data_IF_246501397089
#
_entry.id   IF_246501397089
#
_cell.length_a   1.000
_cell.length_b   1.000
_cell.length_c   1.000
_cell.angle_alpha   90.00
_cell.angle_beta   90.00
_cell.angle_gamma   90.00
#
_symmetry.space_group_name_H-M   'P 1'
#
loop_
_entity.id
_entity.type
_entity.pdbx_description
1 polymer ?
#
# COMPACT_ATOMS: atom_id res chain seq x y z
N UNK A 1 -7.59 34.76 10.65
CA UNK A 1 -6.39 33.35 10.24
C UNK A 1 -6.64 33.36 8.27
N UNK A 2 -5.28 33.30 7.85
CA UNK A 2 -5.37 33.33 6.20
C UNK A 2 -5.40 32.02 6.39
N UNK A 3 -6.27 30.95 5.41
CA UNK A 3 -6.43 29.71 5.59
C UNK A 3 -5.34 29.37 3.70
N UNK A 4 -4.38 28.38 4.79
CA UNK A 4 -3.30 28.12 2.84
C UNK A 4 -3.92 27.32 2.58
N UNK A 5 -4.65 27.66 1.01
CA UNK A 5 -4.93 26.55 0.21
C UNK A 5 -4.27 25.86 -0.66
N UNK A 6 -2.83 26.23 -0.90
CA UNK A 6 -1.85 25.44 -1.26
C UNK A 6 -2.05 24.00 -1.61
N UNK A 7 -1.92 23.41 -2.72
CA UNK A 7 -2.34 22.14 -2.51
C UNK A 7 -1.07 21.27 -2.09
N UNK A 8 -1.55 20.37 -1.13
CA UNK A 8 -0.83 19.41 -0.42
C UNK A 8 -0.92 18.31 -0.54
N UNK A 9 0.46 17.45 -0.52
CA UNK A 9 -0.11 16.32 -0.52
C UNK A 9 0.91 15.18 0.59
N UNK A 10 0.47 14.48 1.24
CA UNK A 10 1.35 13.74 2.73
C UNK A 10 1.50 12.35 1.66
N UNK A 11 2.79 11.72 1.91
CA UNK A 11 2.91 10.32 2.39
C UNK A 11 2.97 9.52 3.37
N UNK A 12 2.20 8.79 3.75
CA UNK A 12 2.30 8.21 4.91
C UNK A 12 2.73 6.52 4.65
N UNK A 13 3.96 6.21 5.49
CA UNK A 13 4.02 4.94 5.69
C UNK A 13 4.20 4.42 6.58
N UNK A 14 3.18 3.52 6.84
CA UNK A 14 2.69 3.47 8.26
C UNK A 14 3.28 2.34 8.74
N UNK A 15 3.42 1.17 8.31
CA UNK A 15 4.81 0.54 8.14
C UNK A 15 5.61 0.58 9.34
N UNK A 16 5.73 1.99 9.18
CA UNK A 16 7.09 2.66 9.75
C UNK A 16 8.64 1.75 9.95
N UNK A 17 8.76 0.95 8.63
CA UNK A 17 10.27 0.34 8.31
C UNK A 17 10.03 -0.20 7.52
N UNK A 18 11.02 -0.44 6.42
CA UNK A 18 11.32 -1.66 5.88
C UNK A 18 11.41 -3.08 6.31
N UNK A 19 10.51 -3.92 5.06
CA UNK A 19 10.25 -5.35 5.84
C UNK A 19 11.60 -5.73 5.87
N UNK A 20 11.75 -7.09 6.75
CA UNK A 20 12.95 -7.90 7.18
C UNK A 20 12.34 -9.21 7.09
N UNK A 21 12.85 -10.37 7.23
CA UNK A 21 12.43 -11.65 7.92
C UNK A 21 11.94 -11.73 9.31
N UNK A 22 13.21 -11.21 10.01
CA UNK A 22 12.91 -10.53 11.31
C UNK A 22 11.69 -9.76 12.06
N UNK A 23 11.52 -8.59 11.17
CA UNK A 23 10.57 -7.54 11.73
C UNK A 23 9.62 -8.31 11.45
N UNK A 24 8.66 -9.36 9.94
CA UNK A 24 7.93 -9.55 9.65
C UNK A 24 7.33 -10.46 10.89
N UNK A 25 8.25 -11.58 11.49
CA UNK A 25 8.17 -12.65 12.12
C UNK A 25 7.80 -11.95 13.70
N UNK A 26 8.37 -10.81 14.08
CA UNK A 26 8.54 -9.62 15.19
C UNK A 26 6.75 -9.02 14.91
N UNK A 27 5.76 -8.36 13.59
CA UNK A 27 4.67 -8.10 13.51
C UNK A 27 3.42 -9.31 13.42
N UNK A 28 3.60 -10.45 13.06
CA UNK A 28 3.27 -11.60 12.98
C UNK A 28 3.16 -12.25 14.26
N UNK A 29 4.46 -12.36 15.54
CA UNK A 29 3.92 -12.79 17.35
C UNK A 29 3.30 -11.63 17.51
N UNK A 30 3.10 -10.22 17.26
CA UNK A 30 2.57 -8.86 17.67
C UNK A 30 0.96 -8.88 17.62
N UNK A 31 0.86 -9.79 16.09
CA UNK A 31 -0.53 -9.42 15.52
C UNK A 31 -1.26 -11.04 16.35
N UNK A 32 -0.68 -11.97 16.68
CA UNK A 32 -1.66 -13.57 17.34
C UNK A 32 -1.71 -12.73 18.55
N UNK A 33 -0.40 -12.22 19.23
CA UNK A 33 -0.60 -11.89 20.90
C UNK A 33 -2.41 -10.73 20.81
N UNK A 34 -2.43 -9.91 19.83
CA UNK A 34 -3.36 -8.93 19.73
C UNK A 34 -4.27 -9.31 19.67
N UNK A 35 -4.73 -10.56 18.68
CA UNK A 35 -5.64 -11.19 17.75
C UNK A 35 -5.91 -10.61 16.64
N UNK A 36 -5.15 -9.43 15.92
CA UNK A 36 -5.02 -9.25 14.79
C UNK A 36 -4.49 -9.86 13.62
N UNK A 37 -5.50 -9.95 12.12
CA UNK A 37 -4.95 -10.54 11.15
C UNK A 37 -3.38 -10.81 11.41
N UNK A 38 -2.95 -11.62 10.71
CA UNK A 38 -1.56 -12.08 10.69
C UNK A 38 -1.12 -11.99 9.41
N UNK A 39 -0.02 -11.21 8.32
CA UNK A 39 0.11 -11.39 6.97
C UNK A 39 1.36 -11.98 6.78
N UNK A 40 1.51 -11.84 5.65
CA UNK A 40 2.97 -12.56 5.02
C UNK A 40 4.19 -11.72 3.87
N UNK A 41 3.00 -10.69 3.80
CA UNK A 41 3.57 -9.72 2.32
C UNK A 41 4.09 -8.26 3.09
N UNK A 42 3.05 -7.91 4.48
CA UNK A 42 3.18 -6.29 4.68
C UNK A 42 3.48 -6.63 5.96
N UNK A 43 4.01 -5.21 6.44
CA UNK A 43 4.04 -5.66 8.50
C UNK A 43 2.45 -5.18 8.77
N UNK A 44 2.52 -5.20 10.37
CA UNK A 44 1.26 -4.95 10.90
C UNK A 44 1.38 -3.00 10.56
N UNK A 45 0.34 -2.60 10.10
CA UNK A 45 0.25 -0.77 10.22
C UNK A 45 0.28 -0.14 11.23
N UNK A 46 1.29 0.79 11.49
CA UNK A 46 1.04 1.56 12.96
C UNK A 46 -0.42 2.89 12.65
N UNK A 47 -1.15 2.47 13.22
CA UNK A 47 -2.54 3.15 13.02
C UNK A 47 -2.37 4.81 13.72
N UNK A 48 -1.55 5.16 14.77
CA UNK A 48 -1.57 6.28 15.41
C UNK A 48 -1.54 7.64 14.34
N UNK A 49 -0.29 7.71 13.84
CA UNK A 49 0.06 8.72 12.65
C UNK A 49 -1.75 9.00 11.42
N UNK A 50 -1.57 7.80 11.06
CA UNK A 50 -2.25 7.98 10.45
C UNK A 50 -3.83 8.35 10.38
N UNK A 51 -3.85 8.09 11.98
CA UNK A 51 -5.41 8.49 12.49
C UNK A 51 -5.74 10.08 12.67
N UNK A 52 -3.92 10.24 13.23
CA UNK A 52 -3.67 12.07 13.44
C UNK A 52 -4.22 12.76 11.84
N UNK A 53 -3.31 12.43 11.16
CA UNK A 53 -3.63 12.99 10.04
C UNK A 53 -4.66 13.17 9.49
N UNK A 54 -5.54 11.96 9.12
CA UNK A 54 -7.12 11.86 8.91
C UNK A 54 -7.87 12.71 9.74
N UNK A 55 -7.99 12.78 11.01
CA UNK A 55 -8.76 13.70 11.72
C UNK A 55 -8.46 15.42 11.50
N UNK A 56 -6.96 15.64 11.52
CA UNK A 56 -6.81 16.94 11.22
C UNK A 56 -7.38 17.19 9.79
N UNK A 57 -7.19 16.67 8.61
CA UNK A 57 -7.48 16.97 7.35
C UNK A 57 -9.16 16.74 6.85
N UNK A 58 -9.83 16.40 8.25
CA UNK A 58 -11.99 16.75 7.96
C UNK A 58 -11.96 18.01 7.72
N UNK A 59 -11.22 19.08 8.30
CA UNK A 59 -11.47 20.41 8.43
C UNK A 59 -10.78 21.15 7.06
N UNK A 60 -9.83 20.22 6.22
CA UNK A 60 -9.11 20.99 5.73
C UNK A 60 -9.77 20.96 4.12
N UNK A 61 -8.41 21.18 3.18
CA UNK A 61 -9.00 21.42 1.82
C UNK A 61 -8.51 19.76 0.79
N UNK A 62 -7.74 18.83 1.91
CA UNK A 62 -7.61 17.79 1.56
C UNK A 62 -8.65 16.78 1.49
N UNK A 63 -9.10 16.19 0.61
CA UNK A 63 -10.75 15.39 1.09
C UNK A 63 -10.36 13.74 0.67
N UNK A 64 -9.75 13.21 -0.05
CA UNK A 64 -9.18 12.12 -0.33
C UNK A 64 -7.97 11.58 0.58
N UNK A 65 -8.22 10.00 0.75
CA UNK A 65 -6.85 8.72 0.67
C UNK A 65 -6.39 8.36 -0.27
N UNK A 66 -5.67 7.87 -0.99
CA UNK A 66 -5.51 7.51 -1.99
C UNK A 66 -4.75 6.18 -1.29
N UNK A 67 -4.93 5.01 -1.49
CA UNK A 67 -4.41 3.32 -0.65
C UNK A 67 -3.51 3.37 -2.23
N UNK A 68 -2.28 2.61 -2.21
CA UNK A 68 -1.71 2.29 -3.08
C UNK A 68 -1.16 1.16 -2.60
N UNK A 69 -0.61 0.06 -3.60
CA UNK A 69 0.24 -1.05 -3.47
C UNK A 69 0.79 -1.39 -4.64
N UNK A 70 1.75 -1.94 -4.70
CA UNK A 70 2.77 -1.87 -6.29
C UNK A 70 3.45 -3.29 -6.10
N UNK A 71 3.42 -3.90 -6.96
CA UNK A 71 4.15 -5.15 -7.09
C UNK A 71 5.25 -5.22 -8.74
N UNK A 72 6.08 -5.53 -8.06
CA UNK A 72 6.85 -5.40 -9.41
C UNK A 72 7.43 -7.25 -9.60
N UNK A 73 8.04 -7.58 -11.01
CA UNK A 73 8.37 -9.24 -10.91
C UNK A 73 9.28 -8.31 -12.03
N UNK A 74 10.58 -9.42 -12.22
CA UNK A 74 11.44 -8.91 -12.80
C UNK A 74 11.63 -10.89 -14.22
N UNK A 75 10.78 -10.40 -15.61
CA UNK A 75 10.49 -11.60 -16.13
C UNK A 75 11.76 -12.10 -17.07
N UNK A 76 12.49 -11.65 -17.25
CA UNK A 76 13.90 -12.01 -17.90
C UNK A 76 15.25 -12.91 -17.21
N UNK A 77 14.89 -13.27 -15.68
CA UNK A 77 15.68 -13.65 -15.10
C UNK A 77 15.23 -14.69 -13.66
N UNK A 78 13.73 -14.91 -13.45
CA UNK A 78 12.92 -15.54 -13.20
C UNK A 78 13.10 -14.92 -11.68
N UNK A 79 13.54 -14.12 -11.22
CA UNK A 79 13.95 -13.86 -9.73
C UNK A 79 13.05 -13.67 -8.49
N UNK A 80 11.69 -13.86 -9.40
CA UNK A 80 10.50 -13.77 -8.30
C UNK A 80 9.95 -12.46 -8.49
N UNK A 81 8.88 -12.31 -7.43
CA UNK A 81 7.71 -11.45 -7.52
C UNK A 81 9.04 -10.19 -6.14
N UNK A 82 8.66 -8.94 -6.54
CA UNK A 82 9.10 -7.64 -5.20
C UNK A 82 10.57 -7.73 -5.24
N UNK A 83 11.29 -8.28 -6.43
CA UNK A 83 12.75 -7.47 -6.74
C UNK A 83 12.91 -6.43 -6.88
N UNK A 84 13.72 -5.10 -6.69
CA UNK A 84 12.76 -3.82 -6.97
C UNK A 84 14.22 -3.58 -8.06
N UNK A 85 14.25 -2.94 -9.40
CA UNK A 85 15.45 -2.66 -9.70
C UNK A 85 16.36 -1.47 -8.87
N UNK A 86 17.51 -1.84 -9.02
CA UNK A 86 18.24 -0.28 -8.84
C UNK A 86 18.09 0.95 -8.89
N UNK A 87 17.90 1.81 -7.79
CA UNK A 87 17.64 3.07 -7.81
C UNK A 87 18.58 3.67 -9.36
N UNK A 88 19.74 3.69 -9.53
CA UNK A 88 20.09 4.14 -10.87
C UNK A 88 19.44 3.78 -12.19
N UNK A 89 19.31 1.98 -12.46
CA UNK A 89 18.29 1.39 -13.25
C UNK A 89 17.41 2.13 -13.45
N UNK A 90 16.34 2.10 -12.38
CA UNK A 90 14.90 2.70 -12.52
C UNK A 90 15.27 4.25 -12.91
N UNK A 91 16.13 5.00 -13.24
CA UNK A 91 16.46 6.76 -13.75
C UNK A 91 16.73 6.71 -15.08
N UNK A 92 17.49 5.88 -15.46
CA UNK A 92 18.43 6.02 -16.70
C UNK A 92 18.05 4.84 -17.87
N UNK A 93 17.16 4.45 -17.77
CA UNK A 93 16.84 3.45 -19.03
C UNK A 93 15.37 2.65 -18.55
N UNK A 94 14.96 2.95 -19.45
CA UNK A 94 13.73 1.81 -19.90
C UNK A 94 14.07 0.22 -19.24
N UNK A 95 12.97 0.05 -18.12
CA UNK A 95 13.10 -0.99 -17.70
C UNK A 95 12.13 -2.58 -18.55
N UNK A 96 11.60 -2.16 -19.44
CA UNK A 96 10.68 -2.62 -20.41
C UNK A 96 11.92 -3.32 -21.57
N UNK A 97 11.48 -4.91 -21.65
CA UNK A 97 10.65 -5.71 -21.34
C UNK A 97 11.34 -6.58 -19.88
N UNK A 98 12.44 -6.25 -19.46
CA UNK A 98 12.60 -6.80 -18.11
C UNK A 98 12.00 -6.96 -16.90
N UNK A 99 10.91 -6.02 -16.53
CA UNK A 99 10.15 -5.45 -15.52
C UNK A 99 8.59 -5.74 -15.82
N UNK A 100 7.67 -6.17 -15.18
CA UNK A 100 6.81 -5.56 -15.43
C UNK A 100 5.88 -5.57 -13.71
N UNK A 101 5.09 -4.37 -13.72
CA UNK A 101 4.94 -3.56 -12.64
C UNK A 101 3.25 -3.93 -12.82
N UNK A 102 2.62 -3.89 -11.60
CA UNK A 102 1.10 -3.65 -11.09
C UNK A 102 0.75 -2.50 -9.90
N UNK A 103 0.08 -2.01 -10.42
CA UNK A 103 0.14 -0.60 -9.40
C UNK A 103 -1.80 -0.87 -8.85
N UNK A 104 -2.34 -0.99 -8.15
CA UNK A 104 -3.54 -1.29 -7.46
C UNK A 104 -3.87 0.33 -6.53
N UNK A 105 -4.80 1.02 -7.07
CA UNK A 105 -4.81 2.50 -6.57
C UNK A 105 -6.41 2.40 -6.29
N UNK A 106 -6.56 3.04 -4.92
CA UNK A 106 -8.09 2.93 -4.53
C UNK A 106 -8.28 4.63 -3.74
N UNK A 107 -9.32 4.49 -4.10
CA UNK A 107 -9.42 6.30 -3.89
C UNK A 107 -10.62 6.41 -2.48
N UNK A 108 -10.74 7.00 -1.35
CA UNK A 108 -11.43 7.46 -0.34
C UNK A 108 -11.37 8.34 -0.18
N UNK A 109 -13.05 8.40 -0.29
CA UNK A 109 -13.07 10.26 0.13
C UNK A 109 -12.84 10.12 2.05
N UNK A 110 -12.40 11.10 2.83
CA UNK A 110 -12.04 11.10 4.23
C UNK A 110 -13.66 11.21 4.75
N UNK A 111 -14.82 12.38 4.29
CA UNK A 111 -15.57 12.16 4.73
C UNK A 111 -16.56 10.42 4.82
N UNK A 112 -15.94 10.03 4.25
CA UNK A 112 -16.33 8.25 4.32
C UNK A 112 -15.84 6.84 5.13
N UNK A 113 -15.30 7.92 5.75
CA UNK A 113 -13.88 7.45 7.24
C UNK A 113 -14.76 7.20 8.05
N UNK A 114 -14.59 5.98 8.94
CA UNK A 114 -14.85 6.05 10.17
C UNK A 114 -14.39 7.59 11.36
N UNK A 115 -15.25 7.97 12.00
CA UNK A 115 -14.82 9.03 13.05
C UNK A 115 -14.23 8.55 14.42
N UNK A 116 -14.58 7.32 14.82
CA UNK A 116 -13.59 7.05 15.94
C UNK A 116 -12.09 6.64 15.97
N UNK A 117 -11.68 6.92 16.77
CA UNK A 117 -10.01 6.84 16.57
C UNK A 117 -9.79 5.32 16.15
N UNK A 118 -10.29 4.25 16.86
CA UNK A 118 -10.26 2.90 17.26
C UNK A 118 -10.56 2.41 15.85
N UNK A 119 -11.99 2.84 15.35
CA UNK A 119 -13.05 2.32 14.08
C UNK A 119 -11.53 2.57 12.96
N UNK A 120 -11.34 3.89 12.94
CA UNK A 120 -10.23 4.22 11.91
C UNK A 120 -8.90 3.66 11.85
N UNK A 121 -8.50 2.86 13.02
CA UNK A 121 -7.51 1.96 13.46
C UNK A 121 -7.96 0.62 12.45
N UNK A 122 -9.03 -0.13 12.67
CA UNK A 122 -9.72 -1.32 12.51
C UNK A 122 -9.73 -0.77 10.83
N UNK A 123 -10.27 -0.03 10.71
CA UNK A 123 -10.41 0.44 9.15
C UNK A 123 -8.99 0.17 8.53
N UNK A 124 -7.63 0.82 8.72
CA UNK A 124 -6.44 0.80 8.10
C UNK A 124 -5.69 -0.61 7.92
N UNK A 125 -6.11 -1.71 9.45
CA UNK A 125 -5.85 -3.16 9.51
C UNK A 125 -6.23 -3.67 8.17
N UNK A 126 -7.85 -3.70 8.39
CA UNK A 126 -8.56 -4.38 7.24
C UNK A 126 -7.66 -3.78 5.71
N UNK A 127 -7.35 -2.44 5.13
CA UNK A 127 -6.70 -2.28 3.92
C UNK A 127 -5.53 -3.06 3.96
N UNK A 128 -4.30 -3.41 4.88
CA UNK A 128 -3.29 -4.16 4.91
C UNK A 128 -3.77 -5.78 4.90
N UNK A 129 -4.63 -5.94 5.35
CA UNK A 129 -4.85 -7.39 5.34
C UNK A 129 -5.75 -7.34 3.61
N UNK A 130 -6.22 -6.57 3.11
CA UNK A 130 -6.63 -6.54 1.51
C UNK A 130 -5.27 -6.50 0.53
N UNK A 131 -4.56 -5.58 1.21
CA UNK A 131 -3.56 -5.62 0.59
C UNK A 131 -2.07 -6.70 0.35
N UNK A 132 -2.27 -7.52 1.50
CA UNK A 132 -1.65 -8.91 1.37
C UNK A 132 -2.24 -10.10 0.70
N UNK A 133 -3.36 -9.73 1.14
CA UNK A 133 -3.86 -10.85 -0.28
C UNK A 133 -4.12 -10.16 -1.68
N UNK A 134 -3.77 -9.22 -2.06
CA UNK A 134 -3.49 -9.04 -3.66
C UNK A 134 -2.17 -9.08 -3.90
N UNK A 135 -0.76 -9.20 -3.13
CA UNK A 135 0.31 -9.78 -3.27
C UNK A 135 0.47 -10.65 -2.61
N UNK A 136 -0.48 -11.73 -2.16
CA UNK A 136 -0.62 -13.30 -2.49
C UNK A 136 -0.59 -13.88 -3.42
N UNK A 137 -2.00 -13.69 -4.05
CA UNK A 137 -2.30 -13.59 -5.29
C UNK A 137 -1.65 -12.94 -6.86
N UNK A 138 -0.93 -11.96 -6.52
CA UNK A 138 0.02 -11.76 -7.93
C UNK A 138 1.18 -12.71 -7.60
N UNK A 139 1.84 -12.88 -6.61
CA UNK A 139 2.88 -14.35 -6.24
C UNK A 139 2.32 -15.37 -6.94
N UNK A 140 1.08 -15.79 -6.48
CA UNK A 140 0.86 -17.17 -7.53
C UNK A 140 0.62 -17.23 -8.99
N UNK A 141 -0.26 -16.08 -9.16
CA UNK A 141 -0.46 -15.87 -10.69
C UNK A 141 -0.44 -14.89 -11.31
N UNK A 142 0.54 -13.94 -10.67
CA UNK A 142 0.83 -12.70 -10.95
C UNK A 142 -1.15 -11.78 -11.37
N UNK A 143 -1.37 -11.02 -12.71
CA UNK A 143 -2.24 -10.22 -12.88
C UNK A 143 -3.79 -11.28 -13.12
N UNK A 144 -2.90 -12.49 -13.56
CA UNK A 144 -4.04 -13.81 -13.98
C UNK A 144 -5.24 -13.97 -12.84
N UNK A 145 -5.01 -13.70 -11.49
CA UNK A 145 -5.98 -14.21 -10.68
C UNK A 145 -6.45 -13.30 -9.84
N UNK A 146 -6.42 -11.54 -10.26
CA UNK A 146 -6.76 -10.85 -9.88
C UNK A 146 -8.22 -10.58 -10.69
N UNK A 147 -9.41 -10.64 -10.43
CA UNK A 147 -11.04 -10.24 -11.41
C UNK A 147 -10.61 -9.16 -11.72
N UNK A 148 -11.49 -9.58 -13.27
CA UNK A 148 -11.49 -8.55 -14.32
C UNK A 148 -11.60 -7.11 -13.47
N UNK A 149 -12.87 -6.66 -12.78
CA UNK A 149 -13.28 -5.91 -12.55
C UNK A 149 -12.19 -4.66 -11.30
N UNK A 150 -10.95 -4.94 -11.25
CA UNK A 150 -10.07 -4.51 -10.58
C UNK A 150 -9.05 -4.47 -11.44
N UNK A 151 -8.57 -4.91 -12.84
CA UNK A 151 -7.56 -4.75 -13.88
C UNK A 151 -8.27 -3.56 -14.77
N UNK A 152 -7.76 -2.15 -15.09
CA UNK A 152 -7.52 -1.29 -15.63
C UNK A 152 -6.20 -1.92 -16.31
N UNK A 153 -5.85 -1.84 -17.78
CA UNK A 153 -4.92 -1.64 -18.61
C UNK A 153 -4.89 -0.40 -19.46
N UNK A 154 -3.68 0.92 -19.30
CA UNK A 154 -3.53 1.21 -20.09
C UNK A 154 -1.98 0.86 -21.26
N UNK A 155 -2.71 0.65 -22.68
CA UNK A 155 -1.39 0.21 -23.90
C UNK A 155 -1.17 1.39 -24.45
N UNK A 156 -0.85 2.42 -24.14
CA UNK A 156 -0.17 2.93 -24.85
C UNK A 156 0.60 4.77 -24.02
N UNK A 157 1.72 4.70 -24.44
CA UNK A 157 2.08 6.49 -24.26
C UNK A 157 2.19 6.62 -25.40
#
# INVERSE_FOLDING_TARGET
>A
MKRLETPAWIINYVEGSRITPKKLLEAQNFSRERGYPVMDNVLLPRTKGFVSCVNEFRGSHIKYVYDLTIAYRQTTNLKGINQAPSMVRAHVHSLWPEYEFHVNVRRYAIADLPEDENELGDWLRARWAEKDSILTTLKKCWIGGLDEKILWKETSW
#
